data_IF_397423586300
#
_entry.id   IF_397423586300
#
_cell.length_a   1.000
_cell.length_b   1.000
_cell.length_c   1.000
_cell.angle_alpha   90.00
_cell.angle_beta   90.00
_cell.angle_gamma   90.00
#
_symmetry.space_group_name_H-M   'P 1'
#
loop_
_entity.id
_entity.type
_entity.pdbx_description
1 polymer ?
#
# COMPACT_ATOMS: atom_id res chain seq x y z
N UNK A 1 11.83 3.61 13.29
CA UNK A 1 11.31 2.34 13.52
C UNK A 1 11.37 1.23 14.62
N UNK A 2 10.12 1.12 15.56
CA UNK A 2 10.14 0.38 16.32
C UNK A 2 10.02 -1.46 15.87
N UNK A 3 8.88 -0.80 14.80
CA UNK A 3 7.92 -2.89 14.46
C UNK A 3 7.65 -2.82 12.94
N UNK A 4 8.31 -3.84 12.14
CA UNK A 4 8.25 -4.16 10.99
C UNK A 4 6.83 -5.27 10.99
N UNK A 5 5.77 -5.31 10.53
CA UNK A 5 5.02 -5.85 10.16
C UNK A 5 5.01 -6.47 8.58
N UNK A 6 5.70 -7.30 8.29
CA UNK A 6 5.99 -7.54 6.86
C UNK A 6 4.68 -8.87 6.33
N UNK A 7 3.54 -8.93 6.91
CA UNK A 7 2.79 -10.07 6.87
C UNK A 7 1.93 -9.64 5.43
N UNK A 8 1.52 -10.52 4.45
CA UNK A 8 1.08 -10.19 2.71
C UNK A 8 0.30 -8.93 3.59
N UNK A 9 -0.14 -8.76 2.17
CA UNK A 9 -1.62 -8.25 1.94
C UNK A 9 -2.52 -9.17 2.44
N UNK A 10 -3.85 -8.69 2.97
CA UNK A 10 -5.08 -9.87 3.30
C UNK A 10 -4.47 -10.99 4.42
N UNK A 11 -3.59 -10.39 5.30
CA UNK A 11 -3.60 -11.44 6.60
C UNK A 11 -3.69 -10.35 7.80
N UNK A 12 -4.74 -9.30 7.54
CA UNK A 12 -5.33 -8.51 8.77
C UNK A 12 -4.22 -6.96 8.62
N UNK A 13 -3.31 -7.12 7.94
CA UNK A 13 -2.98 -5.63 8.08
C UNK A 13 -3.05 -4.30 8.58
N UNK A 14 -4.67 -4.21 8.05
CA UNK A 14 -5.37 -2.50 9.13
C UNK A 14 -5.70 -3.38 10.47
N UNK A 15 -6.12 -4.28 10.73
CA UNK A 15 -6.19 -5.38 12.25
C UNK A 15 -4.74 -4.58 12.65
N UNK A 16 -3.48 -5.26 12.50
CA UNK A 16 -2.35 -4.70 12.82
C UNK A 16 -2.10 -3.44 12.52
N UNK A 17 -2.04 -2.65 11.93
CA UNK A 17 -2.21 -1.05 12.01
C UNK A 17 -2.92 -0.35 13.32
N UNK A 18 -3.91 -0.74 13.56
CA UNK A 18 -5.08 -0.50 14.35
C UNK A 18 -4.23 -0.98 15.63
N UNK A 19 -3.86 -2.24 15.67
CA UNK A 19 -3.55 -2.36 16.91
C UNK A 19 -2.49 -1.96 17.48
N UNK A 20 -1.54 -1.47 16.47
CA UNK A 20 -0.05 -0.85 16.97
C UNK A 20 -0.51 0.49 17.22
N UNK A 21 -1.19 0.98 16.47
CA UNK A 21 -1.68 2.57 17.08
C UNK A 21 -2.51 2.85 18.25
N UNK A 22 -3.02 1.50 18.84
CA UNK A 22 -3.88 1.32 20.07
C UNK A 22 -2.49 0.87 21.13
N UNK A 23 -1.28 0.90 20.64
CA UNK A 23 0.33 0.10 21.43
C UNK A 23 0.82 1.54 21.82
N UNK A 24 0.30 2.73 20.85
CA UNK A 24 0.94 3.82 21.09
C UNK A 24 1.94 4.29 20.06
N UNK A 25 2.14 3.33 19.00
CA UNK A 25 3.13 3.52 17.88
C UNK A 25 2.79 4.75 17.15
N UNK A 26 3.52 5.37 16.80
CA UNK A 26 3.22 6.95 16.16
C UNK A 26 3.23 6.40 15.29
N UNK A 27 2.05 6.94 13.88
CA UNK A 27 2.03 7.19 12.13
C UNK A 27 2.47 5.45 11.79
N UNK A 28 1.64 4.65 12.36
CA UNK A 28 1.96 3.49 11.58
C UNK A 28 1.45 3.44 10.15
N UNK A 29 2.31 2.97 9.52
CA UNK A 29 1.95 2.91 7.74
C UNK A 29 1.67 1.65 7.68
N UNK A 30 0.74 1.95 6.55
CA UNK A 30 -0.44 1.11 5.83
C UNK A 30 0.15 1.40 4.08
N UNK A 31 -0.54 1.06 3.47
CA UNK A 31 -0.56 0.98 1.69
C UNK A 31 -1.90 2.65 1.64
N UNK A 32 -2.79 2.62 2.64
CA UNK A 32 -4.35 3.34 3.09
C UNK A 32 -3.25 4.59 3.17
N UNK A 33 -2.17 5.28 3.58
CA UNK A 33 -1.34 6.33 4.28
C UNK A 33 -1.20 7.08 3.04
N UNK A 34 -0.75 6.13 1.78
CA UNK A 34 -0.55 6.61 0.08
C UNK A 34 -1.67 7.61 -0.06
N UNK A 35 -3.22 7.22 0.65
CA UNK A 35 -4.09 8.42 -0.01
C UNK A 35 -3.93 9.95 0.90
N UNK A 36 -3.68 9.95 2.08
CA UNK A 36 -3.49 10.90 2.78
C UNK A 36 -2.30 11.84 2.30
N UNK A 37 -1.09 10.83 1.79
CA UNK A 37 0.01 11.61 1.33
C UNK A 37 0.29 11.35 0.16
N UNK A 38 -0.29 11.27 -0.89
CA UNK A 38 0.03 11.02 -2.03
C UNK A 38 1.45 11.13 -2.82
N UNK A 39 1.96 12.09 -2.54
CA UNK A 39 3.75 11.97 -2.58
C UNK A 39 4.54 10.83 -1.96
N UNK A 40 3.88 10.24 -1.03
CA UNK A 40 4.90 9.20 -0.85
C UNK A 40 4.52 8.54 -1.58
N UNK A 41 3.79 8.01 -3.11
CA UNK A 41 3.67 7.05 -3.97
C UNK A 41 5.16 7.77 -5.05
N UNK A 42 5.22 8.92 -5.22
CA UNK A 42 6.51 8.88 -5.91
C UNK A 42 7.97 8.36 -5.19
N UNK A 43 8.35 8.39 -4.14
CA UNK A 43 9.51 7.67 -3.39
C UNK A 43 8.97 6.35 -3.30
N UNK A 44 8.31 5.74 -3.20
CA UNK A 44 7.74 4.37 -3.49
C UNK A 44 8.06 3.91 -4.69
N UNK A 45 7.82 4.80 -5.89
CA UNK A 45 7.97 4.37 -7.02
C UNK A 45 9.40 4.28 -7.13
N UNK A 46 10.28 5.41 -6.94
CA UNK A 46 11.62 5.12 -6.61
C UNK A 46 12.27 4.16 -6.10
N UNK A 47 11.76 3.97 -5.15
CA UNK A 47 12.47 2.72 -4.38
C UNK A 47 12.48 1.77 -5.19
N UNK A 48 11.04 1.32 -5.74
CA UNK A 48 10.96 0.51 -6.04
C UNK A 48 11.51 0.29 -7.41
N UNK A 49 11.90 1.40 -8.17
CA UNK A 49 13.14 1.58 -9.44
C UNK A 49 14.13 1.35 -8.83
N UNK A 50 14.51 1.43 -8.02
CA UNK A 50 15.78 1.18 -7.56
C UNK A 50 16.33 -0.09 -7.32
N UNK A 51 14.58 -0.81 -6.38
CA UNK A 51 15.36 -2.21 -6.61
C UNK A 51 15.35 -3.13 -6.89
N UNK A 52 13.94 -3.10 -8.23
CA UNK A 52 14.08 -3.95 -9.34
C UNK A 52 13.99 -3.57 -10.54
N UNK A 53 14.64 -2.61 -10.92
CA UNK A 53 14.92 -2.16 -12.09
C UNK A 53 16.30 -1.26 -12.21
N UNK A 54 17.01 -1.51 -11.41
CA UNK A 54 18.60 -0.85 -11.19
C UNK A 54 18.28 0.68 -11.38
N UNK A 55 17.50 1.27 -11.19
CA UNK A 55 17.43 2.90 -11.30
C UNK A 55 17.61 3.20 -10.06
N UNK A 56 18.74 3.57 -9.66
CA UNK A 56 18.92 4.40 -8.53
C UNK A 56 19.70 3.53 -7.36
N UNK A 57 19.65 4.43 -5.97
CA UNK A 57 20.34 2.73 -5.14
C UNK A 57 18.79 3.13 -3.64
N UNK A 58 19.18 1.54 -3.30
CA UNK A 58 18.19 1.82 -1.84
C UNK A 58 19.45 2.15 -0.93
N UNK A 59 19.30 3.33 0.13
CA UNK A 59 20.13 3.36 1.20
C UNK A 59 18.82 3.76 2.10
N UNK A 60 19.42 3.19 3.94
CA UNK A 60 18.75 3.98 4.56
C UNK A 60 18.49 5.26 4.72
N UNK A 61 18.41 5.64 4.55
CA UNK A 61 18.12 7.41 4.36
C UNK A 61 17.03 7.11 3.20
N UNK A 62 16.89 6.67 2.24
CA UNK A 62 15.64 6.64 1.14
C UNK A 62 14.68 6.24 2.07
N UNK A 63 14.92 5.30 2.75
CA UNK A 63 13.36 4.43 3.88
C UNK A 63 13.44 5.98 5.12
N UNK A 64 14.47 6.70 5.64
CA UNK A 64 13.91 7.57 6.48
C UNK A 64 13.36 8.45 5.92
N UNK A 65 13.33 8.80 4.71
CA UNK A 65 13.19 10.41 3.95
C UNK A 65 11.29 10.17 3.93
N UNK A 66 10.68 8.87 4.03
CA UNK A 66 9.23 8.19 3.72
C UNK A 66 8.98 7.44 5.11
N UNK A 67 9.49 6.99 6.09
CA UNK A 67 9.07 6.16 7.08
C UNK A 67 9.99 6.63 8.32
N UNK A 68 10.76 7.46 8.30
CA UNK A 68 11.85 7.85 9.41
C UNK A 68 10.68 8.20 10.65
N UNK A 69 9.96 8.85 10.30
CA UNK A 69 8.62 9.72 11.32
C UNK A 69 7.62 8.35 11.51
N UNK A 70 7.59 7.23 10.73
CA UNK A 70 6.89 6.03 11.93
C UNK A 70 7.45 5.12 12.61
N UNK A 71 6.48 4.42 13.57
CA UNK A 71 6.77 3.91 14.38
C UNK A 71 7.39 2.64 14.29
N UNK A 72 5.78 2.31 13.29
CA UNK A 72 5.38 1.15 13.03
C UNK A 72 5.38 1.18 11.21
N UNK A 73 5.44 0.24 10.18
CA UNK A 73 5.00 -0.07 8.83
C UNK A 73 3.97 -1.79 8.85
N UNK A 74 3.27 -1.79 8.11
CA UNK A 74 2.86 -2.83 8.02
C UNK A 74 2.20 -2.82 6.38
N UNK A 75 1.49 -3.83 5.67
CA UNK A 75 1.01 -4.12 4.02
C UNK A 75 2.53 -3.65 3.44
N UNK A 76 1.69 -3.91 2.45
CA UNK A 76 2.27 -2.96 0.85
C UNK A 76 2.26 -1.24 0.94
N UNK A 77 3.57 -0.85 0.50
CA UNK A 77 4.72 -1.71 0.08
C UNK A 77 5.70 -2.39 0.63
N UNK A 78 5.87 -1.96 1.55
CA UNK A 78 7.00 -2.17 2.50
C UNK A 78 7.30 -3.84 2.91
N UNK A 79 6.42 -4.67 2.68
CA UNK A 79 6.50 -5.64 3.02
C UNK A 79 7.45 -6.36 1.57
N UNK A 80 7.41 -5.88 0.27
CA UNK A 80 8.41 -6.17 -0.51
C UNK A 80 9.68 -5.92 -0.30
N UNK A 81 9.72 -4.74 0.84
CA UNK A 81 11.29 -4.62 0.94
C UNK A 81 11.46 -5.12 2.39
N UNK A 82 10.61 -6.26 2.64
CA UNK A 82 10.92 -6.70 4.23
C UNK A 82 12.80 -6.92 4.21
N UNK A 83 13.49 -7.79 3.60
CA UNK A 83 14.93 -7.74 3.72
C UNK A 83 15.30 -6.66 3.91
N UNK A 84 15.29 -5.48 3.52
CA UNK A 84 16.22 -3.69 3.57
C UNK A 84 15.48 -3.44 4.63
N UNK A 85 14.39 -3.34 4.87
CA UNK A 85 14.40 -2.89 6.28
C UNK A 85 13.98 -3.52 7.40
N UNK A 86 14.56 -4.87 7.38
CA UNK A 86 14.91 -5.72 8.53
C UNK A 86 16.23 -5.32 8.96
N UNK A 87 16.77 -5.35 7.64
CA UNK A 87 18.61 -5.37 7.14
C UNK A 87 18.77 -3.21 8.08
N UNK A 88 17.97 -2.51 7.45
CA UNK A 88 18.22 -0.84 7.97
C UNK A 88 17.77 -0.59 8.84
N UNK A 89 17.05 -1.18 9.73
CA UNK A 89 16.13 -0.78 11.23
C UNK A 89 16.44 -2.27 12.38
N UNK A 90 17.87 -2.42 12.60
CA UNK A 90 17.95 -3.29 13.01
C UNK A 90 17.70 -3.93 14.41
N UNK A 91 17.32 -2.56 15.15
CA UNK A 91 16.75 -2.36 16.43
C UNK A 91 14.98 -2.85 16.57
N UNK A 92 14.37 -2.96 15.32
CA UNK A 92 13.22 -3.23 15.03
C UNK A 92 12.81 -4.51 15.35
N UNK A 93 11.87 -4.84 15.99
CA UNK A 93 11.12 -6.41 16.16
C UNK A 93 9.95 -6.30 14.90
N UNK A 94 10.21 -7.64 14.59
CA UNK A 94 9.00 -8.46 13.32
C UNK A 94 7.81 -9.48 13.86
N UNK A 95 6.83 -8.33 13.10
CA UNK A 95 5.97 -9.27 13.94
C UNK A 95 5.22 -10.04 12.03
N UNK A 96 5.75 -11.03 12.17
CA UNK A 96 5.18 -11.66 11.34
C UNK A 96 3.82 -12.45 11.16
N UNK A 97 2.72 -11.53 10.82
CA UNK A 97 1.46 -12.53 10.62
C UNK A 97 1.03 -12.72 9.72
N UNK A 98 0.56 -14.43 9.60
CA UNK A 98 0.61 -15.37 9.26
C UNK A 98 -0.97 -15.75 8.90
N UNK A 99 -1.17 -15.85 8.02
CA UNK A 99 -2.75 -17.01 7.77
C UNK A 99 -2.61 -18.09 7.21
N UNK A 100 -3.37 -19.59 7.34
CA UNK A 100 -3.48 -20.07 6.10
C UNK A 100 -3.98 -19.73 5.25
N UNK A 101 -2.96 -20.34 3.96
CA UNK A 101 -2.55 -19.85 3.11
C UNK A 101 -3.81 -20.19 1.77
N UNK A 102 -4.94 -21.15 2.12
CA UNK A 102 -5.90 -21.60 1.26
C UNK A 102 -6.76 -20.25 1.66
N UNK A 103 -7.14 -20.36 3.00
CA UNK A 103 -8.43 -19.06 3.33
C UNK A 103 -7.65 -17.25 2.79
N UNK A 104 -6.14 -16.99 3.11
CA UNK A 104 -6.06 -16.16 2.74
C UNK A 104 -5.64 -15.84 1.06
N UNK A 105 -5.78 -17.37 0.48
CA UNK A 105 -5.80 -17.15 -1.50
C UNK A 105 -7.03 -16.74 -1.77
N UNK A 106 -8.31 -16.57 -1.38
CA UNK A 106 -9.57 -16.70 -1.51
C UNK A 106 -9.57 -15.40 -1.68
N UNK A 107 -9.51 -14.56 0.08
CA UNK A 107 -9.67 -13.18 0.01
C UNK A 107 -8.54 -12.59 -0.91
N UNK A 108 -7.12 -12.87 -1.13
CA UNK A 108 -6.20 -12.27 -1.95
C UNK A 108 -6.49 -12.21 -3.46
N UNK A 109 -7.93 -13.20 -3.48
CA UNK A 109 -8.40 -13.54 -5.27
C UNK A 109 -9.48 -12.76 -5.48
N UNK A 110 -10.28 -12.14 -4.64
CA UNK A 110 -11.12 -11.05 -4.09
C UNK A 110 -10.65 -9.84 -4.73
N UNK A 111 -9.77 -9.62 -4.15
CA UNK A 111 -9.02 -8.52 -4.10
C UNK A 111 -8.08 -7.42 -5.02
N UNK A 112 -7.80 -8.88 -5.78
CA UNK A 112 -6.80 -9.08 -7.33
C UNK A 112 -8.00 -9.07 -8.16
N UNK A 113 -9.53 -9.24 -7.79
CA UNK A 113 -10.30 -8.70 -9.16
C UNK A 113 -10.97 -7.08 -8.95
N UNK A 114 -10.89 -6.87 -8.06
CA UNK A 114 -11.31 -5.42 -7.53
C UNK A 114 -9.60 -4.36 -7.89
N UNK A 115 -8.58 -4.73 -7.83
CA UNK A 115 -7.43 -3.73 -7.57
C UNK A 115 -6.50 -3.75 -9.56
N UNK A 116 -7.24 -5.07 -10.01
CA UNK A 116 -6.60 -4.94 -11.47
C UNK A 116 -7.81 -4.93 -12.30
N UNK A 117 -9.11 -4.27 -11.30
CA UNK A 117 -10.28 -4.23 -12.68
C UNK A 117 -9.96 -3.47 -13.84
N UNK A 118 -10.32 -3.58 -15.52
CA UNK A 118 -10.19 -2.92 -16.89
C UNK A 118 -10.40 -1.29 -16.44
N UNK A 119 -11.19 -1.57 -15.97
CA UNK A 119 -11.51 0.49 -15.54
C UNK A 119 -10.87 1.44 -14.84
N UNK A 120 -10.01 0.91 -13.86
CA UNK A 120 -8.90 1.30 -13.48
C UNK A 120 -7.94 2.11 -13.70
N UNK A 121 -7.21 1.41 -14.90
CA UNK A 121 -6.14 1.75 -15.44
C UNK A 121 -6.85 2.95 -16.31
N UNK A 122 -7.76 3.25 -16.64
CA UNK A 122 -8.37 4.32 -17.63
C UNK A 122 -8.78 5.49 -17.00
N UNK A 123 -9.23 5.35 -15.91
CA UNK A 123 -9.15 6.39 -14.75
C UNK A 123 -7.70 6.72 -13.96
N UNK A 124 -7.17 5.95 -13.79
CA UNK A 124 -5.56 5.96 -13.77
C UNK A 124 -4.81 7.35 -14.68
N UNK A 125 -5.13 6.92 -15.98
CA UNK A 125 -4.44 8.13 -16.57
C UNK A 125 -5.22 9.12 -17.25
N UNK A 126 -6.51 9.17 -16.94
CA UNK A 126 -7.52 10.58 -16.93
C UNK A 126 -7.31 11.20 -15.69
N UNK A 127 -6.58 10.66 -14.56
CA UNK A 127 -6.45 11.42 -13.50
C UNK A 127 -5.14 11.07 -12.75
N UNK A 128 -3.91 11.69 -13.19
CA UNK A 128 -2.83 11.35 -13.22
C UNK A 128 -2.00 11.92 -12.10
N UNK A 129 -2.82 12.52 -11.05
CA UNK A 129 -2.03 13.49 -10.02
C UNK A 129 -2.37 12.67 -8.79
N UNK A 130 -3.34 11.84 -8.99
CA UNK A 130 -3.22 11.05 -7.62
C UNK A 130 -4.10 9.83 -7.81
N UNK A 131 -5.03 9.55 -8.58
CA UNK A 131 -5.34 8.29 -8.29
C UNK A 131 -4.17 7.39 -9.44
N UNK A 132 -3.69 7.64 -10.27
CA UNK A 132 -2.54 7.71 -11.26
C UNK A 132 -1.09 7.25 -10.19
N UNK A 133 -0.69 7.95 -9.56
CA UNK A 133 0.48 7.90 -8.42
C UNK A 133 -0.25 6.14 -7.51
N UNK A 134 -1.50 6.81 -7.32
CA UNK A 134 -1.89 5.36 -6.22
C UNK A 134 -1.92 4.08 -7.07
N UNK A 135 -2.79 3.75 -8.07
CA UNK A 135 -2.74 2.72 -9.07
C UNK A 135 -1.60 2.76 -9.79
N UNK A 136 0.11 2.99 -9.67
CA UNK A 136 0.96 2.63 -10.38
C UNK A 136 1.83 1.99 -8.96
N UNK A 137 1.78 2.43 -7.90
CA UNK A 137 2.62 1.39 -6.42
C UNK A 137 1.83 0.13 -6.64
N UNK A 138 -0.05 0.44 -6.77
CA UNK A 138 -0.63 -0.81 -6.85
C UNK A 138 -0.12 -1.91 -7.14
N UNK A 139 0.19 -1.76 -8.46
CA UNK A 139 -0.16 -2.65 -10.00
C UNK A 139 1.39 -3.04 -9.59
N UNK A 140 2.50 -1.73 -10.00
CA UNK A 140 4.38 -2.75 -9.49
C UNK A 140 4.35 -3.47 -8.26
N UNK A 141 3.78 -2.85 -7.61
CA UNK A 141 3.90 -3.90 -5.87
C UNK A 141 3.24 -5.13 -6.07
N UNK A 142 1.78 -5.32 -6.81
CA UNK A 142 1.11 -6.26 -6.88
C UNK A 142 2.38 -7.76 -7.98
N UNK A 143 2.60 -6.75 -9.11
CA UNK A 143 3.39 -7.23 -10.27
C UNK A 143 4.72 -7.98 -9.71
N UNK A 144 5.49 -7.31 -8.62
CA UNK A 144 7.26 -7.33 -8.28
C UNK A 144 6.45 -8.93 -7.32
N UNK A 145 5.18 -8.40 -6.63
CA UNK A 145 5.01 -9.69 -5.39
C UNK A 145 4.86 -11.00 -5.91
N UNK A 146 3.47 -11.08 -6.99
CA UNK A 146 3.55 -12.55 -7.65
C UNK A 146 3.58 -12.81 -8.95
N UNK A 147 4.79 -11.88 -9.57
CA UNK A 147 5.06 -11.65 -11.08
C UNK A 147 3.71 -11.91 -12.17
N UNK A 148 2.97 -10.58 -11.47
CA UNK A 148 1.28 -10.86 -12.15
C UNK A 148 1.52 -10.63 -14.46
N UNK A 149 2.72 -10.28 -14.84
CA UNK A 149 2.38 -10.16 -15.91
C UNK A 149 1.52 -8.67 -16.52
N UNK A 150 0.86 -8.47 -15.54
CA UNK A 150 -0.09 -7.32 -15.52
C UNK A 150 -1.77 -7.98 -16.02
N UNK A 151 -2.12 -9.62 -15.49
CA UNK A 151 -2.80 -10.43 -15.57
C UNK A 151 -3.35 -10.68 -14.42
N UNK A 152 -4.75 -10.65 -14.43
CA UNK A 152 -5.45 -11.44 -12.93
C UNK A 152 -5.16 -12.96 -12.92
N UNK A 153 -5.63 -13.47 -14.34
CA UNK A 153 -5.25 -15.22 -13.99
C UNK A 153 -4.02 -15.56 -13.43
N UNK A 154 -3.22 -14.38 -14.12
CA UNK A 154 -1.40 -14.71 -14.21
C UNK A 154 -1.09 -14.88 -12.67
N UNK A 155 -1.76 -13.72 -11.95
CA UNK A 155 -1.42 -13.30 -10.58
C UNK A 155 -1.87 -13.82 -9.39
N UNK A 156 -3.10 -14.75 -9.74
CA UNK A 156 -3.66 -15.85 -9.09
C UNK A 156 -3.13 -17.33 -9.26
N UNK A 157 -2.53 -17.61 -10.05
CA UNK A 157 -1.58 -18.40 -10.65
C UNK A 157 -0.61 -18.95 -9.43
N UNK A 158 0.29 -17.71 -9.52
CA UNK A 158 1.11 -17.47 -9.22
C UNK A 158 1.36 -17.09 -7.45
N UNK A 159 0.01 -16.17 -6.75
CA UNK A 159 0.01 -16.06 -5.50
C UNK A 159 0.58 -16.94 -4.44
N UNK A 160 -0.18 -18.60 -4.58
CA UNK A 160 0.26 -19.29 -3.32
C UNK A 160 1.88 -19.58 -2.98
N UNK A 161 2.13 -19.38 -4.41
CA UNK A 161 3.90 -19.88 -4.11
C UNK A 161 4.30 -18.57 -3.77
N UNK A 162 4.06 -17.50 -4.18
CA UNK A 162 5.02 -16.29 -4.24
C UNK A 162 4.63 -15.86 -2.60
N UNK A 163 3.14 -16.40 -2.02
CA UNK A 163 3.22 -15.95 -0.49
C UNK A 163 4.32 -17.09 0.40
N UNK A 164 3.76 -18.36 -0.28
CA UNK A 164 5.35 -19.34 0.71
C UNK A 164 6.64 -18.97 0.96
N UNK A 165 6.91 -18.42 -0.38
CA UNK A 165 8.37 -17.98 -0.88
C UNK A 165 8.74 -16.62 -0.03
N UNK A 166 7.40 -15.50 0.50
CA UNK A 166 8.09 -14.22 1.14
C UNK A 166 7.56 -14.74 2.45
N UNK A 167 6.70 -15.48 3.14
CA UNK A 167 7.06 -15.85 4.58
C UNK A 167 8.53 -16.86 5.00
N UNK A 168 8.96 -17.42 4.03
CA UNK A 168 10.11 -18.14 3.94
C UNK A 168 11.47 -17.35 4.04
N UNK A 169 11.48 -16.51 3.27
CA UNK A 169 12.39 -15.23 3.02
C UNK A 169 12.36 -14.48 4.32
N UNK A 170 11.28 -14.03 5.04
CA UNK A 170 11.18 -13.03 6.19
C UNK A 170 11.95 -13.79 7.09
N UNK A 171 11.04 -15.38 7.90
CA UNK A 171 11.82 -16.22 8.25
C UNK A 171 13.47 -16.56 8.32
N UNK A 172 14.34 -16.36 6.76
CA UNK A 172 15.57 -16.65 6.65
C UNK A 172 16.40 -15.32 6.80
N UNK A 173 15.85 -13.81 7.17
CA UNK A 173 16.66 -13.03 7.32
C UNK A 173 16.02 -12.31 8.54
N UNK A 174 15.50 -12.82 9.22
CA UNK A 174 15.02 -12.03 10.53
C UNK A 174 15.74 -13.36 12.15
N UNK A 175 16.64 -12.46 12.62
CA UNK A 175 17.04 -13.22 13.69
C UNK A 175 15.97 -13.47 14.89
N UNK A 176 16.17 -14.84 15.57
CA UNK A 176 14.28 -15.45 15.88
C UNK A 176 14.04 -14.53 17.19
N UNK A 177 15.19 -13.98 17.79
CA UNK A 177 15.18 -12.81 18.88
C UNK A 177 14.56 -11.83 18.57
N UNK A 178 14.19 -11.51 17.42
CA UNK A 178 13.32 -10.46 16.92
C UNK A 178 12.46 -10.66 16.02
N UNK A 179 11.84 -12.05 16.13
CA UNK A 179 10.62 -12.73 15.14
C UNK A 179 9.54 -12.93 15.87
N UNK A 180 8.44 -12.40 15.80
CA UNK A 180 7.33 -13.00 16.55
C UNK A 180 6.53 -13.56 15.51
N UNK A 181 6.18 -14.86 15.13
CA UNK A 181 5.20 -15.25 14.66
C UNK A 181 3.69 -15.19 15.21
N UNK A 182 2.79 -14.77 14.67
CA UNK A 182 1.62 -14.22 14.74
C UNK A 182 0.00 -14.58 14.30
N UNK A 183 -0.97 -14.78 14.73
CA UNK A 183 -2.22 -15.11 14.01
C UNK A 183 -2.99 -13.83 15.06
N UNK A 184 -4.01 -13.25 14.29
CA UNK A 184 -4.43 -12.22 14.80
C UNK A 184 -5.73 -13.10 15.94
N UNK A 185 -5.59 -14.26 16.08
CA UNK A 185 -6.14 -14.78 16.74
C UNK A 185 -5.50 -15.58 18.19
N UNK A 186 -4.80 -14.88 18.15
CA UNK A 186 -3.93 -14.20 19.66
C UNK A 186 -3.96 -13.82 20.39
N UNK A 187 -4.61 -12.42 19.71
CA UNK A 187 -5.29 -11.28 20.52
C UNK A 187 -4.02 -10.40 21.26
N UNK A 188 -3.95 -10.15 22.20
CA UNK A 188 -3.19 -8.56 23.26
C UNK A 188 -1.92 -8.94 23.72
N UNK A 189 -2.20 -10.37 24.42
CA UNK A 189 -1.11 -11.16 25.14
C UNK A 189 0.56 -11.68 24.85
N UNK A 190 0.45 -12.38 23.37
CA UNK A 190 1.52 -12.73 23.23
C UNK A 190 2.34 -11.66 21.98
N UNK A 191 1.16 -10.36 21.25
CA UNK A 191 1.55 -9.82 20.68
C UNK A 191 2.35 -8.23 21.81
N UNK A 192 1.68 -8.06 23.19
CA UNK A 192 2.51 -7.26 24.26
C UNK A 192 3.55 -7.31 24.63
N UNK A 193 3.78 -8.54 25.25
CA UNK A 193 4.64 -9.51 25.76
C UNK A 193 5.97 -9.00 24.78
N UNK A 194 6.13 -9.38 23.67
CA UNK A 194 7.01 -9.59 22.56
C UNK A 194 7.36 -7.88 22.50
N UNK A 195 6.34 -7.08 22.48
CA UNK A 195 6.37 -6.00 22.05
C UNK A 195 7.59 -5.24 23.48
N UNK A 196 6.65 -5.66 24.51
CA UNK A 196 7.30 -5.12 26.01
C UNK A 196 6.19 -3.89 26.09
N UNK A 197 4.74 -4.06 26.18
CA UNK A 197 3.95 -3.03 26.05
C UNK A 197 2.83 -3.88 27.41
N UNK A 198 2.38 -3.02 27.79
CA UNK A 198 1.51 -3.19 28.67
C UNK A 198 0.08 -3.76 27.92
N UNK A 199 -0.91 -4.62 28.13
CA UNK A 199 -2.53 -5.09 27.42
C UNK A 199 -3.15 -3.97 27.80
N UNK A 200 -3.67 -3.55 26.79
CA UNK A 200 -4.74 -2.38 26.84
C UNK A 200 -5.85 -2.59 27.59
N UNK A 201 -7.15 -2.27 27.88
CA UNK A 201 -8.37 -2.30 28.31
C UNK A 201 -9.27 -2.40 27.12
N UNK A 202 -8.92 -2.96 26.10
CA UNK A 202 -9.79 -2.52 24.79
C UNK A 202 -9.99 -4.06 23.94
N UNK A 203 -10.82 -4.73 23.68
CA UNK A 203 -10.97 -5.91 22.50
C UNK A 203 -9.65 -5.80 21.52
N UNK A 204 -9.16 -6.90 21.02
CA UNK A 204 -8.24 -6.88 20.31
C UNK A 204 -9.15 -6.31 18.62
N UNK A 205 -8.45 -5.21 17.85
CA UNK A 205 -9.39 -5.15 16.80
C UNK A 205 -9.31 -5.93 15.84
N UNK A 206 -10.82 -5.85 14.95
CA UNK A 206 -10.95 -6.91 14.01
C UNK A 206 -11.33 -5.98 13.02
N UNK A 207 -10.54 -5.84 11.85
CA UNK A 207 -11.15 -4.58 10.90
C UNK A 207 -11.43 -5.64 9.99
N UNK A 208 -12.98 -5.04 9.35
CA UNK A 208 -13.58 -6.04 7.93
C UNK A 208 -12.36 -5.36 6.64
N UNK A 209 -10.92 -6.29 6.51
CA UNK A 209 -10.31 -5.92 5.02
C UNK A 209 -11.10 -5.51 4.01
N UNK A 210 -11.97 -6.29 3.90
CA UNK A 210 -13.20 -6.39 2.48
C UNK A 210 -13.85 -5.23 2.32
N UNK A 211 -14.69 -4.95 3.30
CA UNK A 211 -15.53 -3.96 2.81
C UNK A 211 -14.71 -2.69 3.02
N UNK A 212 -13.53 -2.69 3.78
CA UNK A 212 -12.90 -1.22 4.07
C UNK A 212 -12.41 -1.30 2.21
N UNK A 213 -11.95 -2.43 1.74
CA UNK A 213 -11.36 -2.34 0.50
C UNK A 213 -12.22 -1.66 -1.00
N UNK A 214 -13.28 -2.65 -0.73
CA UNK A 214 -14.25 -2.38 -1.86
C UNK A 214 -15.00 -0.83 -1.95
N UNK A 215 -15.25 -0.30 -0.37
CA UNK A 215 -15.10 0.92 -0.33
C UNK A 215 -14.15 2.44 -0.76
N UNK A 216 -12.76 2.09 -0.50
CA UNK A 216 -11.49 2.31 -1.11
C UNK A 216 -11.85 2.58 -2.26
N UNK A 217 -11.61 1.53 -3.02
CA UNK A 217 -12.21 1.50 -4.75
C UNK A 217 -12.73 2.50 -5.25
N UNK A 218 -14.18 2.37 -4.87
CA UNK A 218 -15.46 3.29 -5.18
C UNK A 218 -15.01 4.50 -4.50
N UNK A 219 -14.37 5.29 -3.38
CA UNK A 219 -13.98 6.38 -3.14
C UNK A 219 -13.33 6.95 -3.62
N UNK A 220 -11.70 6.26 -4.23
CA UNK A 220 -10.89 6.23 -4.67
C UNK A 220 -11.20 6.76 -6.44
N UNK A 221 -12.59 5.85 -6.91
CA UNK A 221 -13.25 6.10 -8.60
C UNK A 221 -13.95 7.25 -8.48
N UNK A 222 -14.91 7.33 -7.61
CA UNK A 222 -15.80 8.63 -7.05
C UNK A 222 -14.69 10.55 -7.18
N UNK A 223 -13.83 10.28 -6.50
CA UNK A 223 -12.77 11.40 -6.16
C UNK A 223 -12.03 11.42 -7.76
N UNK A 224 -11.78 10.24 -8.27
CA UNK A 224 -11.32 10.59 -9.50
C UNK A 224 -11.87 11.07 -10.36
N UNK A 225 -12.89 10.79 -10.85
CA UNK A 225 -14.11 11.12 -11.85
C UNK A 225 -14.38 12.81 -11.24
N UNK A 226 -14.64 13.14 -10.26
CA UNK A 226 -14.86 14.61 -9.46
C UNK A 226 -13.32 15.40 -9.91
N UNK A 227 -12.20 15.28 -10.09
CA UNK A 227 -11.01 15.56 -10.50
C UNK A 227 -11.07 15.78 -12.15
N UNK A 228 -11.36 14.67 -12.36
CA UNK A 228 -11.51 14.92 -14.17
C UNK A 228 -12.35 15.74 -14.75
N UNK A 229 -13.56 16.01 -13.93
CA UNK A 229 -14.79 17.18 -14.48
C UNK A 229 -14.31 18.36 -13.75
N UNK A 230 -13.52 18.52 -12.64
CA UNK A 230 -13.25 19.63 -12.62
C UNK A 230 -12.31 20.12 -13.28
N UNK A 231 -10.91 19.36 -13.13
CA UNK A 231 -9.80 19.81 -14.52
C UNK A 231 -10.81 20.15 -15.75
N UNK A 232 -11.35 19.36 -16.24
CA UNK A 232 -12.13 19.91 -17.60
C UNK A 232 -13.35 21.27 -17.61
N UNK A 233 -13.99 21.35 -16.85
CA UNK A 233 -14.32 22.77 -16.44
C UNK A 233 -13.41 24.00 -16.31
N UNK A 234 -12.17 23.60 -15.41
CA UNK A 234 -11.35 24.21 -15.43
C UNK A 234 -10.67 25.14 -16.87
N UNK A 235 -10.21 24.29 -17.60
CA UNK A 235 -9.74 24.09 -19.21
C UNK A 235 -10.70 24.81 -20.03
N UNK A 236 -12.10 24.26 -19.81
CA UNK A 236 -12.96 25.22 -20.29
C UNK A 236 -12.90 26.81 -20.18
N UNK A 237 -12.64 26.76 -18.87
CA UNK A 237 -13.25 28.41 -18.24
C UNK A 237 -11.37 29.30 -18.92
N UNK A 238 -10.20 28.70 -18.77
CA UNK A 238 -9.10 29.37 -18.61
C UNK A 238 -8.83 29.74 -20.17
N UNK A 239 -9.21 28.26 -20.95
CA UNK A 239 -8.51 27.90 -22.31
C UNK A 239 -9.96 28.05 -23.23
N UNK A 240 -11.22 27.81 -23.13
CA UNK A 240 -12.29 27.37 -24.01
C UNK A 240 -12.60 28.94 -23.95
N UNK A 241 -13.17 29.49 -23.29
CA UNK A 241 -14.12 30.88 -23.41
C UNK A 241 -13.16 31.68 -23.42
N UNK A 242 -11.99 31.97 -23.46
CA UNK A 242 -10.87 33.27 -23.89
C UNK A 242 -10.72 32.62 -25.39
N UNK A 243 -10.68 31.57 -26.38
CA UNK A 243 -10.48 31.35 -27.49
C UNK A 243 -11.32 31.84 -28.24
N UNK A 244 -12.47 31.40 -27.49
CA UNK A 244 -13.89 31.33 -28.14
C UNK A 244 -14.37 33.13 -28.58
N UNK A 245 -14.20 34.02 -27.38
CA UNK A 245 -13.90 35.35 -26.99
C UNK A 245 -13.52 36.19 -28.34
N UNK A 246 -12.13 35.38 -28.52
CA UNK A 246 -10.97 35.91 -29.32
C UNK A 246 -11.37 35.90 -30.64
N UNK A 247 -12.04 34.52 -30.79
CA UNK A 247 -12.35 33.96 -32.45
C UNK A 247 -13.58 34.99 -32.64
N UNK A 248 -14.30 35.05 -31.70
CA UNK A 248 -15.75 36.09 -32.38
C UNK A 248 -15.24 37.63 -32.19
N UNK A 249 -14.59 38.20 -31.31
CA UNK A 249 -14.41 39.66 -31.31
C UNK A 249 -13.36 40.17 -32.63
N UNK A 250 -12.44 38.60 -33.27
CA UNK A 250 -11.97 38.96 -34.75
C UNK A 250 -13.20 38.98 -35.84
N UNK A 251 -13.73 37.77 -36.02
CA UNK A 251 -14.35 37.64 -37.03
C UNK A 251 -16.03 39.41 -36.70
N UNK A 252 -16.01 39.75 -35.84
CA UNK A 252 -17.26 40.72 -35.99
C UNK A 252 -16.66 42.17 -36.20
N UNK A 253 -14.95 42.24 -36.38
CA UNK A 253 -14.09 43.17 -36.57
C UNK A 253 -14.02 43.48 -38.17
N UNK A 254 -14.64 42.34 -39.14
CA UNK A 254 -14.37 42.25 -40.65
C UNK A 254 -16.14 42.56 -40.93
#
# INVERSE_FOLDING_TARGET
MEVICPGYSRTGTLTMQKALEILGYPNVYHFSSIYDNVRDADIWLDLIAAKFEGRGTLTESSFDALLGHCGAVTDMPCLSFAPELISYYPDAKVVLVERDVDKWYQSWSAFLDNAMSPGLPILAKLEPYYLGRIAAVGTKGTDLLVGSGKSVAAAKARSREAYLKHYALVRSVTPKERLLEFSLADGWGPLCEFLGKPVPDVPFPHENDTARNTKSFEELGKMAVKRILTRAAYAVAVIGIPTVAFYMTRHMRR
#
